data_IF_837341865560
#
_entry.id   IF_837341865560
#
_cell.length_a   1.000
_cell.length_b   1.000
_cell.length_c   1.000
_cell.angle_alpha   90.00
_cell.angle_beta   90.00
_cell.angle_gamma   90.00
#
_symmetry.space_group_name_H-M   'P 1'
#
loop_
_entity.id
_entity.type
_entity.pdbx_description
1 polymer ?
#
# COMPACT_ATOMS: atom_id res chain seq x y z
N UNK A 1 -12.19 -18.26 -16.42
CA UNK A 1 -11.76 -17.08 -16.23
C UNK A 1 -11.83 -17.30 -14.88
N UNK A 2 -10.72 -17.16 -14.17
CA UNK A 2 -10.28 -16.45 -12.75
C UNK A 2 -10.61 -15.52 -12.72
N UNK A 3 -11.68 -15.14 -11.60
CA UNK A 3 -12.33 -14.36 -10.96
C UNK A 3 -12.38 -14.29 -9.68
N UNK A 4 -11.22 -13.58 -8.82
CA UNK A 4 -11.13 -13.22 -7.46
C UNK A 4 -12.22 -12.59 -6.27
N UNK A 5 -13.14 -12.14 -7.05
CA UNK A 5 -14.41 -11.63 -5.87
C UNK A 5 -15.35 -11.50 -7.30
N UNK A 6 -16.59 -11.91 -6.30
CA UNK A 6 -18.20 -12.45 -6.81
C UNK A 6 -19.08 -10.84 -6.81
N UNK A 7 -18.53 -9.85 -5.31
CA UNK A 7 -19.40 -8.65 -5.00
C UNK A 7 -18.45 -7.35 -5.14
N UNK A 8 -19.37 -6.40 -5.79
CA UNK A 8 -18.87 -4.91 -5.58
C UNK A 8 -18.12 -4.40 -4.23
N UNK A 9 -17.10 -4.10 -4.78
CA UNK A 9 -16.03 -3.25 -3.89
C UNK A 9 -15.35 -2.31 -4.65
N UNK A 10 -15.03 -1.14 -3.87
CA UNK A 10 -14.22 -0.25 -4.67
C UNK A 10 -12.77 -0.33 -4.16
N UNK A 11 -12.12 -1.11 -5.41
CA UNK A 11 -10.63 -1.36 -5.53
C UNK A 11 -9.88 0.27 -6.19
N UNK A 12 -9.52 0.85 -4.95
CA UNK A 12 -9.04 2.25 -5.28
C UNK A 12 -7.34 2.02 -5.89
N UNK A 13 -6.62 1.28 -5.47
CA UNK A 13 -5.33 0.78 -6.06
C UNK A 13 -4.69 -0.73 -5.13
N UNK A 14 -3.66 -0.91 -6.12
CA UNK A 14 -3.19 -2.51 -5.77
C UNK A 14 -1.72 -2.54 -5.68
N UNK A 15 -1.31 -3.26 -5.02
CA UNK A 15 0.73 -3.51 -5.40
C UNK A 15 0.93 -5.05 -4.95
N UNK A 16 1.62 -5.62 -5.25
CA UNK A 16 1.67 -6.58 -5.56
C UNK A 16 3.24 -6.96 -4.16
N UNK A 17 2.86 -7.99 -2.92
CA UNK A 17 4.21 -8.38 -1.77
C UNK A 17 5.09 -8.74 -2.39
N UNK A 18 6.38 -8.40 -1.99
CA UNK A 18 7.73 -8.65 -2.38
C UNK A 18 7.92 -9.93 -2.77
N UNK A 19 7.09 -10.89 -2.36
CA UNK A 19 7.44 -12.22 -2.49
C UNK A 19 6.46 -13.12 -3.55
N UNK A 20 5.87 -11.98 -3.99
CA UNK A 20 4.49 -12.56 -5.04
C UNK A 20 3.96 -13.32 -4.60
N UNK A 21 3.63 -14.09 -3.22
CA UNK A 21 2.68 -14.39 -2.60
C UNK A 21 1.41 -14.02 -2.54
N UNK A 22 1.08 -12.51 -2.69
CA UNK A 22 -0.37 -12.13 -2.61
C UNK A 22 -0.13 -10.61 -3.35
N UNK A 23 -1.20 -9.85 -3.45
CA UNK A 23 -1.94 -8.79 -3.89
C UNK A 23 -2.18 -7.81 -1.93
N UNK A 24 -1.25 -6.78 -2.20
CA UNK A 24 -2.57 -5.57 -1.08
C UNK A 24 -3.31 -4.62 -1.78
N UNK A 25 -4.22 -4.36 -1.77
CA UNK A 25 -5.02 -3.63 -1.99
C UNK A 25 -5.86 -2.88 -1.39
N UNK A 26 -5.98 -1.29 -2.03
CA UNK A 26 -6.49 0.05 -0.84
C UNK A 26 -7.62 -0.26 -1.21
N UNK A 27 -9.29 -1.61 -0.83
CA UNK A 27 -10.39 -1.69 -1.09
C UNK A 27 -11.47 -0.95 -0.06
N UNK A 28 -12.53 -0.33 -0.38
CA UNK A 28 -13.46 -0.02 0.10
C UNK A 28 -14.92 -0.59 -0.32
N UNK A 29 -15.57 -1.00 1.05
CA UNK A 29 -17.15 -1.26 0.69
C UNK A 29 -16.73 -2.97 0.82
N UNK A 30 -16.04 -3.68 1.34
CA UNK A 30 -15.46 -4.94 1.30
C UNK A 30 -15.76 -5.65 2.43
N UNK A 31 -16.37 -7.04 2.38
CA UNK A 31 -16.24 -7.61 3.75
C UNK A 31 -16.50 -6.80 5.22
N UNK A 32 -18.17 -6.52 4.96
CA UNK A 32 -18.73 -5.70 5.49
C UNK A 32 -18.32 -4.18 6.12
N UNK A 33 -17.00 -3.95 5.45
CA UNK A 33 -15.99 -2.75 5.76
C UNK A 33 -16.05 -2.11 4.72
N UNK A 34 -17.02 -1.13 5.64
CA UNK A 34 -17.17 0.59 4.28
C UNK A 34 -15.86 1.22 4.07
N UNK A 35 -14.94 1.56 5.63
CA UNK A 35 -13.87 2.30 5.27
C UNK A 35 -13.00 1.53 4.47
N UNK A 36 -11.86 2.88 3.76
CA UNK A 36 -10.74 2.20 3.21
C UNK A 36 -9.83 1.47 4.10
N UNK A 37 -9.38 0.23 3.45
CA UNK A 37 -8.50 -0.57 4.44
C UNK A 37 -7.45 -0.94 3.53
N UNK A 38 -6.37 -1.53 3.87
CA UNK A 38 -5.29 -2.48 3.03
C UNK A 38 -6.17 -3.57 3.21
N UNK A 39 -6.46 -4.40 2.04
CA UNK A 39 -6.45 -6.00 2.08
C UNK A 39 -5.25 -6.54 1.42
N UNK A 40 -5.17 -7.74 2.48
CA UNK A 40 -4.06 -8.95 1.63
C UNK A 40 -4.88 -9.92 0.59
N UNK A 41 -4.75 -9.60 -0.49
CA UNK A 41 -5.73 -10.72 -1.22
C UNK A 41 -4.95 -11.77 -1.92
N UNK A 42 -5.67 -12.65 -1.60
CA UNK A 42 -4.61 -14.08 -2.17
C UNK A 42 -4.92 -14.32 -3.77
N UNK A 43 -3.77 -15.12 -4.17
CA UNK A 43 -3.93 -15.21 -5.72
C UNK A 43 -4.61 -16.26 -6.12
N UNK A 44 -5.11 -17.06 -4.73
CA UNK A 44 -6.07 -18.48 -5.13
C UNK A 44 -7.16 -18.36 -4.30
N UNK A 45 -8.37 -18.81 -4.51
CA UNK A 45 -9.82 -18.83 -3.82
C UNK A 45 -10.09 -17.63 -4.09
N UNK A 46 -11.32 -17.52 -3.18
CA UNK A 46 -11.82 -16.17 -3.07
C UNK A 46 -12.18 -14.78 -2.40
N UNK A 47 -11.59 -14.14 -2.56
CA UNK A 47 -11.12 -12.60 -1.94
C UNK A 47 -12.49 -12.21 -1.10
N UNK A 48 -13.76 -12.69 -1.29
CA UNK A 48 -14.82 -12.27 -0.62
C UNK A 48 -14.94 -12.64 0.93
N UNK A 49 -14.04 -13.75 1.34
CA UNK A 49 -13.83 -14.69 2.28
C UNK A 49 -12.68 -15.06 2.70
N UNK A 50 -11.44 -15.12 1.57
CA UNK A 50 -9.95 -15.27 1.98
C UNK A 50 -9.12 -14.38 1.94
N UNK A 51 -9.85 -13.05 1.54
CA UNK A 51 -8.78 -11.82 2.09
C UNK A 51 -8.71 -11.80 3.38
N UNK A 52 -7.61 -10.71 3.59
CA UNK A 52 -7.78 -10.73 5.36
C UNK A 52 -6.82 -8.82 5.33
N UNK A 53 -6.97 -8.32 6.62
CA UNK A 53 -6.82 -6.60 6.70
C UNK A 53 -5.10 -7.10 7.02
N UNK A 54 -4.46 -6.42 6.14
CA UNK A 54 -3.08 -6.32 5.87
C UNK A 54 -2.60 -5.22 6.98
N UNK A 55 -3.16 -4.23 7.64
CA UNK A 55 -2.84 -3.55 8.51
C UNK A 55 -3.96 -2.86 9.16
N UNK A 56 -4.12 -3.23 10.28
CA UNK A 56 -5.34 -2.84 11.43
C UNK A 56 -5.09 -1.78 12.20
N UNK A 57 -4.91 -0.53 11.55
CA UNK A 57 -4.42 0.64 12.63
C UNK A 57 -5.50 1.99 12.28
N UNK A 58 -5.91 2.13 13.40
CA UNK A 58 -6.87 3.39 13.58
C UNK A 58 -6.65 4.79 13.47
N UNK A 59 -5.11 4.96 13.66
CA UNK A 59 -3.91 6.14 13.79
C UNK A 59 -4.51 6.25 12.16
N UNK A 60 -3.78 5.41 11.14
CA UNK A 60 -3.55 5.62 9.92
C UNK A 60 -5.35 5.86 9.07
N UNK A 61 -6.17 6.85 9.25
CA UNK A 61 -7.07 6.69 8.24
C UNK A 61 -7.02 6.91 6.62
N UNK A 62 -7.62 5.90 6.40
CA UNK A 62 -7.74 5.50 5.08
C UNK A 62 -6.91 5.61 3.95
N UNK A 63 -6.18 4.87 4.15
CA UNK A 63 -4.89 4.28 3.54
C UNK A 63 -5.04 4.02 2.28
N UNK A 64 -4.29 4.51 1.08
CA UNK A 64 -4.71 4.34 -0.06
C UNK A 64 -2.85 4.10 -0.83
N UNK A 65 -2.76 4.02 -2.19
CA UNK A 65 -1.93 3.87 -3.02
C UNK A 65 -0.77 3.14 -1.96
N UNK A 66 -0.63 1.91 -1.98
CA UNK A 66 0.56 0.91 -1.25
C UNK A 66 1.39 0.72 -1.97
N UNK A 67 2.54 1.23 -1.66
CA UNK A 67 4.11 0.99 -2.51
C UNK A 67 5.52 0.27 -1.74
N UNK A 68 5.59 -0.67 -1.94
CA UNK A 68 6.95 -1.43 -0.87
C UNK A 68 8.01 -0.38 -1.48
N UNK A 69 9.06 -0.35 -0.63
CA UNK A 69 9.95 0.23 -0.63
C UNK A 69 11.33 -1.44 -1.70
N UNK A 70 12.20 -1.21 -2.46
CA UNK A 70 12.73 -2.18 -3.39
C UNK A 70 13.56 -3.28 -2.57
N UNK A 71 13.76 -2.79 -1.37
CA UNK A 71 13.73 -4.07 -0.46
C UNK A 71 12.99 -4.85 0.25
N UNK A 72 11.56 -4.32 0.16
CA UNK A 72 10.68 -4.90 0.82
C UNK A 72 10.41 -4.68 2.52
N UNK A 73 10.85 -3.55 2.94
CA UNK A 73 11.47 -3.27 4.44
C UNK A 73 10.43 -2.78 4.71
N UNK A 74 9.95 -1.53 3.48
CA UNK A 74 9.08 -0.45 4.27
C UNK A 74 7.74 -0.64 3.26
N UNK A 75 6.50 -0.77 3.73
CA UNK A 75 5.28 0.13 3.04
C UNK A 75 4.82 1.53 3.20
N UNK A 76 5.06 2.19 2.08
CA UNK A 76 4.86 3.77 2.04
C UNK A 76 3.14 3.77 1.19
N UNK A 77 2.16 4.34 2.16
CA UNK A 77 0.98 4.83 1.42
C UNK A 77 0.81 6.15 1.95
N UNK A 78 -0.43 6.59 1.57
CA UNK A 78 -1.09 7.91 1.72
C UNK A 78 -2.22 7.59 2.90
N UNK A 79 -2.30 7.80 3.85
CA UNK A 79 -3.08 8.16 4.90
C UNK A 79 -3.74 8.95 5.46
N UNK A 80 -4.99 9.41 4.83
CA UNK A 80 -5.83 10.34 4.65
C UNK A 80 -5.37 11.27 3.60
N UNK A 81 -4.53 12.52 4.10
CA UNK A 81 -3.25 13.75 3.63
C UNK A 81 -2.11 13.80 3.63
N UNK A 82 -1.59 12.52 4.93
CA UNK A 82 -0.26 12.29 4.90
C UNK A 82 0.47 10.99 4.58
N UNK A 83 2.00 11.22 4.55
CA UNK A 83 2.85 10.27 3.92
C UNK A 83 3.03 9.12 5.16
N UNK A 84 2.59 8.31 5.19
CA UNK A 84 2.77 7.41 6.26
C UNK A 84 3.87 6.12 5.41
N UNK A 85 4.40 5.63 6.38
CA UNK A 85 5.69 4.50 6.48
C UNK A 85 5.31 3.60 7.52
N UNK A 86 5.25 2.49 7.02
CA UNK A 86 5.29 1.03 8.12
C UNK A 86 6.08 0.44 7.79
N UNK A 87 6.79 -0.45 8.85
CA UNK A 87 7.78 -1.64 8.41
C UNK A 87 7.21 -2.71 8.85
N UNK A 88 7.89 -3.45 7.45
CA UNK A 88 6.77 -4.88 7.45
C UNK A 88 6.57 -5.91 7.91
N UNK A 89 7.93 -6.32 9.01
CA UNK A 89 8.50 -7.06 9.67
C UNK A 89 7.35 -6.73 10.76
N UNK A 90 7.27 -5.55 11.71
CA UNK A 90 6.61 -5.35 12.69
C UNK A 90 5.89 -4.46 12.92
N UNK A 91 5.68 -3.94 11.51
CA UNK A 91 4.04 -2.93 11.53
C UNK A 91 4.43 -1.43 12.40
N UNK A 92 5.60 -1.32 12.51
CA UNK A 92 5.81 -0.06 13.30
C UNK A 92 6.00 1.08 11.99
N UNK A 93 4.85 2.18 12.79
CA UNK A 93 4.90 2.95 11.71
C UNK A 93 5.31 4.68 12.31
N UNK A 94 5.49 5.49 11.51
CA UNK A 94 5.56 6.82 11.40
C UNK A 94 5.05 7.45 10.41
N UNK A 95 4.13 9.03 10.91
CA UNK A 95 4.16 9.76 9.93
C UNK A 95 5.38 10.72 8.94
N UNK A 96 5.69 10.60 8.17
CA UNK A 96 6.60 12.15 7.57
C UNK A 96 6.71 13.09 7.42
N UNK A 97 5.73 13.69 7.07
CA UNK A 97 5.64 15.06 7.45
C UNK A 97 3.86 15.47 7.31
N UNK A 98 3.68 16.06 8.53
CA UNK A 98 2.31 16.02 8.59
C UNK A 98 1.76 17.85 8.73
N UNK A 99 3.01 18.51 8.01
CA UNK A 99 2.88 19.81 7.88
C UNK A 99 2.28 20.03 6.65
N UNK A 100 2.29 19.24 5.33
CA UNK A 100 2.04 19.71 4.19
C UNK A 100 0.87 18.22 3.59
N UNK A 101 -0.08 18.88 3.88
CA UNK A 101 -1.06 17.28 3.31
C UNK A 101 -1.14 17.64 1.89
N UNK A 102 -1.05 16.53 1.12
CA UNK A 102 -0.72 15.89 -0.15
C UNK A 102 -1.75 14.71 -0.53
N UNK A 103 -2.04 14.58 -1.87
CA UNK A 103 -3.16 13.84 -2.36
C UNK A 103 -2.38 12.70 -3.80
N UNK A 104 -1.23 12.81 -3.16
CA UNK A 104 -0.46 12.61 -4.72
C UNK A 104 0.16 10.66 -4.30
N UNK A 105 0.26 10.03 -4.77
CA UNK A 105 0.66 8.36 -4.57
C UNK A 105 2.08 8.49 -4.22
N UNK A 106 2.86 7.91 -3.13
CA UNK A 106 4.27 8.17 -2.83
C UNK A 106 4.53 7.17 -3.90
N UNK A 107 6.28 7.63 -4.27
CA UNK A 107 7.18 6.96 -5.77
C UNK A 107 8.32 6.96 -4.31
N UNK A 108 9.05 5.56 -4.57
CA UNK A 108 10.32 5.34 -4.30
C UNK A 108 11.19 5.60 -5.26
N UNK A 109 12.38 6.20 -4.72
CA UNK A 109 13.64 6.36 -5.39
C UNK A 109 13.81 5.16 -5.81
N UNK A 110 14.39 4.72 -6.77
CA UNK A 110 15.00 3.36 -6.75
C UNK A 110 16.77 3.41 -6.09
N UNK A 111 16.88 1.80 -6.09
CA UNK A 111 17.59 1.27 -4.74
C UNK A 111 18.91 1.70 -4.89
N UNK A 112 19.09 2.00 -5.92
CA UNK A 112 20.86 2.72 -6.64
C UNK A 112 20.89 4.51 -6.49
N UNK A 113 19.48 5.22 -6.14
CA UNK A 113 19.67 6.55 -5.86
C UNK A 113 20.28 7.01 -4.42
N UNK A 114 21.88 7.69 -5.14
CA UNK A 114 22.51 8.46 -4.48
C UNK A 114 22.46 9.99 -3.95
N UNK A 115 21.38 10.35 -4.47
CA UNK A 115 20.56 11.87 -4.44
C UNK A 115 20.91 12.38 -5.79
N UNK A 116 20.60 13.67 -6.35
CA UNK A 116 20.08 14.44 -7.45
C UNK A 116 21.42 14.69 -8.11
N UNK A 117 22.61 15.17 -7.21
CA UNK A 117 24.03 15.43 -7.39
C UNK A 117 24.73 14.15 -7.86
N UNK A 118 24.34 12.79 -7.80
CA UNK A 118 24.49 11.63 -8.54
C UNK A 118 24.50 11.45 -10.21
N UNK A 119 23.44 11.78 -10.43
CA UNK A 119 23.41 12.60 -11.76
C UNK A 119 24.45 12.64 -12.16
N UNK A 120 25.44 12.16 -13.09
CA UNK A 120 26.08 12.85 -14.06
C UNK A 120 25.56 12.63 -14.85
N UNK A 121 25.75 14.33 -15.31
CA UNK A 121 25.18 14.42 -17.12
C UNK A 121 26.05 13.45 -17.96
N UNK A 122 25.24 13.43 -18.74
CA UNK A 122 26.15 12.66 -19.97
C UNK A 122 25.73 13.63 -21.54
N UNK A 123 26.67 14.79 -21.40
CA UNK A 123 26.85 15.65 -22.50
C UNK A 123 27.56 14.53 -23.33
#
# INVERSE_FOLDING_TARGET
>A
PTQLSYQWSLVLDTTWLPDSSAMIASVRDFQDTRDNMLWRIPLVGVADSDATVYLLNRDLGYPDYPRFSPDGRWLAFRSAYNLALVETSNQAWTILDDSISGNTPPVWSPAGFAGEAACAGRG
#
